data_IF_473135972696
#
_entry.id   IF_473135972696
#
_cell.length_a   1.000
_cell.length_b   1.000
_cell.length_c   1.000
_cell.angle_alpha   90.00
_cell.angle_beta   90.00
_cell.angle_gamma   90.00
#
_symmetry.space_group_name_H-M   'P 1'
#
loop_
_entity.id
_entity.type
_entity.pdbx_description
1 polymer ?
#
# COMPACT_ATOMS: atom_id res chain seq x y z
N UNK A 1 -12.65 3.68 -5.34
CA UNK A 1 -11.41 4.39 -6.21
C UNK A 1 -10.82 3.28 -6.39
N UNK A 2 -9.79 2.75 -7.36
CA UNK A 2 -8.72 1.37 -7.50
C UNK A 2 -7.52 1.54 -6.16
N UNK A 3 -7.32 2.79 -6.26
CA UNK A 3 -5.91 2.92 -5.34
C UNK A 3 -6.41 2.51 -3.61
N UNK A 4 -7.40 2.72 -3.67
CA UNK A 4 -8.02 2.84 -2.16
C UNK A 4 -8.60 1.33 -1.70
N UNK A 5 -8.77 0.26 -2.98
CA UNK A 5 -8.78 -0.76 -2.83
C UNK A 5 -7.46 -1.24 -2.94
N UNK A 6 -6.58 -1.14 -3.67
CA UNK A 6 -5.09 -2.06 -3.13
C UNK A 6 -4.62 -1.56 -1.90
N UNK A 7 -4.86 -0.26 -1.52
CA UNK A 7 -4.27 0.15 0.40
C UNK A 7 -5.11 -0.95 0.61
N UNK A 8 -5.87 -1.08 0.72
CA UNK A 8 -7.05 -1.86 1.51
C UNK A 8 -6.62 -3.25 1.59
N UNK A 9 -6.14 -3.76 0.57
CA UNK A 9 -6.29 -4.97 0.93
C UNK A 9 -4.22 -5.23 0.74
N UNK A 10 -3.43 -4.36 0.92
CA UNK A 10 -2.25 -4.36 1.82
C UNK A 10 -2.14 -4.33 2.69
N UNK A 11 -2.94 -3.83 3.40
CA UNK A 11 -2.84 -3.51 5.13
C UNK A 11 -3.23 -4.95 5.51
N UNK A 12 -4.29 -5.44 4.61
CA UNK A 12 -4.85 -6.60 5.31
C UNK A 12 -4.26 -7.97 4.59
N UNK A 13 -3.34 -7.65 4.34
CA UNK A 13 -2.22 -8.71 4.24
C UNK A 13 -2.76 -9.64 2.57
N UNK A 14 -3.60 -9.29 1.80
CA UNK A 14 -4.90 -10.09 1.16
C UNK A 14 -3.65 -9.97 -0.30
N UNK A 15 -3.09 -8.87 -0.56
CA UNK A 15 -2.38 -8.47 -1.94
C UNK A 15 -0.89 -7.62 -1.59
N UNK A 16 0.22 -8.70 -2.44
CA UNK A 16 1.40 -7.81 -2.09
C UNK A 16 1.46 -6.55 -3.03
N UNK A 17 2.37 -5.82 -2.62
CA UNK A 17 2.63 -4.56 -2.74
C UNK A 17 3.44 -3.88 -4.18
N UNK A 18 4.08 -5.37 -4.28
CA UNK A 18 5.15 -5.17 -5.44
C UNK A 18 4.35 -6.03 -6.77
N UNK A 19 3.12 -6.29 -6.76
CA UNK A 19 2.18 -6.52 -7.70
C UNK A 19 1.28 -5.18 -8.24
N UNK A 20 1.22 -4.74 -7.18
CA UNK A 20 1.02 -2.97 -7.85
C UNK A 20 1.24 -2.84 -8.82
N UNK A 21 0.80 -1.95 -9.48
CA UNK A 21 1.02 -1.40 -11.49
C UNK A 21 2.02 -0.43 -10.48
N UNK A 22 3.04 -0.09 -11.57
CA UNK A 22 4.34 0.76 -11.33
C UNK A 22 3.93 2.43 -11.03
N UNK A 23 2.66 2.52 -12.04
CA UNK A 23 1.96 3.96 -11.90
C UNK A 23 1.17 4.32 -10.47
N UNK A 24 0.56 3.05 -9.89
CA UNK A 24 0.38 3.33 -9.23
C UNK A 24 0.97 3.03 -7.55
N UNK A 25 1.72 2.96 -7.98
CA UNK A 25 2.64 2.45 -6.47
C UNK A 25 2.56 3.62 -5.63
N UNK A 26 3.33 4.65 -6.06
CA UNK A 26 3.25 5.91 -5.24
C UNK A 26 1.87 6.24 -4.63
N UNK A 27 0.80 6.35 -5.68
CA UNK A 27 -0.19 6.47 -5.04
C UNK A 27 -0.77 5.92 -4.16
N UNK A 28 -0.50 4.40 -3.89
CA UNK A 28 -0.70 3.50 -3.09
C UNK A 28 -0.03 3.50 -1.99
N UNK A 29 1.43 3.88 -1.87
CA UNK A 29 2.22 3.95 -0.75
C UNK A 29 1.78 4.87 -0.37
N UNK A 30 1.37 6.21 -0.64
CA UNK A 30 0.40 7.84 0.16
C UNK A 30 -0.98 7.00 1.01
N UNK A 31 -1.28 6.73 0.13
CA UNK A 31 -2.91 6.12 1.15
C UNK A 31 -2.39 4.93 2.10
N UNK A 32 -2.08 4.28 2.03
CA UNK A 32 -1.24 3.32 2.72
C UNK A 32 -0.63 4.32 4.03
N UNK A 33 0.19 4.89 3.90
CA UNK A 33 0.90 5.75 4.76
C UNK A 33 -0.17 6.50 5.67
N UNK A 34 -1.65 7.18 4.83
CA UNK A 34 -2.57 7.78 5.58
C UNK A 34 -3.37 6.72 6.54
N UNK A 35 -3.34 5.90 6.16
CA UNK A 35 -4.31 4.43 6.54
C UNK A 35 -3.57 4.05 7.95
N UNK A 36 -2.47 3.76 7.86
CA UNK A 36 -1.56 3.37 8.81
C UNK A 36 -0.51 3.81 9.34
N UNK A 37 -0.77 5.30 9.93
CA UNK A 37 0.05 6.25 10.69
C UNK A 37 1.68 5.24 11.60
N UNK A 38 2.33 4.98 11.18
CA UNK A 38 3.30 3.84 11.44
C UNK A 38 4.43 3.95 10.12
N UNK A 39 5.31 4.21 10.13
CA UNK A 39 6.57 4.55 9.44
C UNK A 39 7.07 2.85 9.42
N UNK A 40 7.08 2.20 10.52
CA UNK A 40 7.97 1.12 10.47
C UNK A 40 7.23 0.02 9.68
N UNK A 41 5.47 -0.01 10.02
CA UNK A 41 5.03 -1.02 9.34
C UNK A 41 4.34 -0.41 8.05
N UNK A 42 4.52 1.17 7.83
CA UNK A 42 4.24 1.63 6.30
C UNK A 42 5.94 0.68 5.59
N UNK A 43 6.59 0.38 5.98
CA UNK A 43 7.99 0.57 5.14
C UNK A 43 7.40 -1.12 5.07
N UNK A 44 7.36 -1.94 5.58
CA UNK A 44 6.96 -3.38 5.77
C UNK A 44 5.89 -3.85 5.13
N UNK A 45 4.98 -2.84 4.92
CA UNK A 45 3.64 -3.15 3.87
C UNK A 45 3.87 -2.81 2.60
N UNK A 46 5.06 -1.94 1.87
CA UNK A 46 5.24 -1.13 0.90
C UNK A 46 6.37 -2.16 0.32
N UNK A 47 7.36 -2.91 0.69
CA UNK A 47 8.65 -3.83 0.65
C UNK A 47 8.23 -4.11 -1.55
N UNK A 48 9.43 -3.41 -2.01
CA UNK A 48 9.04 -4.45 -3.14
C UNK A 48 9.74 -5.21 -3.36
#
# INVERSE_FOLDING_TARGET
>A
MIVKLYASNIVDGNYPFKRVPKVLKPKVKKQIALMVNDEELLAQLTQE
#
